data_IF_293204650483
#
_entry.id   IF_293204650483
#
_cell.length_a   1.000
_cell.length_b   1.000
_cell.length_c   1.000
_cell.angle_alpha   90.00
_cell.angle_beta   90.00
_cell.angle_gamma   90.00
#
_symmetry.space_group_name_H-M   'P 1'
#
loop_
_entity.id
_entity.type
_entity.pdbx_description
1 polymer ?
#
# COMPACT_ATOMS: atom_id res chain seq x y z
N UNK A 1 12.86 -4.25 22.38
CA UNK A 1 12.91 -5.21 21.67
C UNK A 1 13.50 -4.43 20.04
N UNK A 2 14.75 -5.16 19.50
CA UNK A 2 15.12 -4.45 18.68
C UNK A 2 14.29 -4.27 17.24
N UNK A 3 13.35 -5.68 17.24
CA UNK A 3 12.71 -5.41 15.84
C UNK A 3 11.65 -4.36 15.68
N UNK A 4 10.88 -3.65 17.06
CA UNK A 4 10.07 -2.15 17.03
C UNK A 4 11.09 -1.37 16.46
N UNK A 5 12.17 -0.81 16.78
CA UNK A 5 12.96 0.05 16.31
C UNK A 5 13.12 -0.22 15.28
N UNK A 6 14.03 -0.97 14.67
CA UNK A 6 14.11 -1.41 13.13
C UNK A 6 13.53 -1.25 12.17
N UNK A 7 11.96 -1.80 12.58
CA UNK A 7 10.92 -1.59 11.87
C UNK A 7 10.83 -0.03 10.56
N UNK A 8 11.44 1.04 12.08
CA UNK A 8 11.27 2.64 11.09
C UNK A 8 11.74 2.43 10.16
N UNK A 9 13.42 2.50 10.79
CA UNK A 9 14.99 2.13 9.21
C UNK A 9 13.92 2.13 8.63
N UNK A 10 13.21 0.49 8.27
CA UNK A 10 12.90 -0.20 7.06
C UNK A 10 12.10 0.52 6.34
N UNK A 11 11.11 1.06 7.01
CA UNK A 11 9.78 2.21 6.52
C UNK A 11 9.96 3.66 5.98
N UNK A 12 11.31 4.17 6.13
CA UNK A 12 12.07 5.27 6.15
C UNK A 12 12.57 5.04 5.01
N UNK A 13 13.57 3.66 4.40
CA UNK A 13 13.92 3.65 3.59
C UNK A 13 12.87 3.61 2.29
N UNK A 14 11.99 2.46 2.76
CA UNK A 14 10.82 2.79 1.45
C UNK A 14 10.10 3.91 1.12
N UNK A 15 10.11 4.91 1.92
CA UNK A 15 9.65 6.12 1.85
C UNK A 15 10.45 7.07 0.80
N UNK A 16 12.15 6.73 0.97
CA UNK A 16 13.03 7.19 0.80
C UNK A 16 13.06 7.06 -0.95
N UNK A 17 13.20 5.09 -0.79
CA UNK A 17 12.72 4.83 -2.45
C UNK A 17 11.50 5.33 -3.17
N UNK A 18 10.77 5.80 -2.68
CA UNK A 18 9.34 5.46 -3.33
C UNK A 18 9.03 7.37 -3.45
N UNK A 19 9.50 8.24 -2.61
CA UNK A 19 9.69 9.59 -2.75
C UNK A 19 9.56 10.21 -4.55
N UNK A 20 10.75 9.85 -5.06
CA UNK A 20 11.22 10.56 -6.57
C UNK A 20 10.04 10.13 -7.22
N UNK A 21 9.47 9.39 -7.29
CA UNK A 21 7.47 8.87 -8.12
C UNK A 21 6.87 9.78 -7.36
N UNK A 22 6.20 10.21 -5.64
CA UNK A 22 5.60 10.73 -5.03
C UNK A 22 5.67 12.41 -5.74
N UNK A 23 7.64 12.94 -5.91
CA UNK A 23 7.47 14.48 -6.12
C UNK A 23 7.26 14.12 -7.78
N UNK A 24 7.71 13.20 -8.62
CA UNK A 24 7.01 13.60 -10.28
C UNK A 24 5.75 13.44 -10.39
N UNK A 25 4.63 13.06 -9.72
CA UNK A 25 3.34 12.78 -10.04
C UNK A 25 2.49 14.28 -8.91
N UNK A 26 3.06 15.02 -8.45
CA UNK A 26 2.42 15.10 -7.05
C UNK A 26 1.70 14.73 -6.00
N UNK A 27 2.02 13.44 -5.67
CA UNK A 27 1.41 12.75 -4.53
C UNK A 27 1.89 12.90 -3.52
N UNK A 28 1.27 12.89 -2.72
CA UNK A 28 1.41 12.33 -1.01
C UNK A 28 2.17 11.14 -0.87
N UNK A 29 2.78 10.28 0.34
CA UNK A 29 3.09 9.09 0.35
C UNK A 29 1.64 8.25 0.20
N UNK A 30 0.59 8.54 0.99
CA UNK A 30 -0.30 7.95 1.28
C UNK A 30 -1.03 7.70 0.23
N UNK A 31 -1.27 8.64 -0.81
CA UNK A 31 -1.49 8.53 -1.94
C UNK A 31 -1.22 7.03 -2.90
N UNK A 32 -0.05 7.69 -2.77
CA UNK A 32 0.78 6.34 -3.56
C UNK A 32 0.81 4.87 -2.81
N UNK A 33 0.82 5.03 -1.83
CA UNK A 33 0.54 4.11 -0.90
C UNK A 33 -1.42 3.00 -1.53
N UNK A 34 -1.89 3.92 -1.26
CA UNK A 34 -3.61 3.37 -1.73
C UNK A 34 -3.09 3.21 -3.26
N UNK A 35 -3.03 3.98 -4.50
CA UNK A 35 -2.45 2.96 -5.52
C UNK A 35 -1.93 2.00 -5.68
N UNK A 36 -0.50 1.67 -5.13
CA UNK A 36 -0.14 0.71 -5.21
C UNK A 36 -0.88 -0.60 -4.29
N UNK A 37 -1.58 -0.25 -3.30
CA UNK A 37 -2.32 -1.07 -2.72
C UNK A 37 -3.29 -2.01 -3.67
N UNK A 38 -4.21 -0.73 -4.22
CA UNK A 38 -5.44 -1.30 -5.05
C UNK A 38 -4.85 -1.77 -6.31
N UNK A 39 -3.97 -1.63 -6.59
CA UNK A 39 -3.11 -2.52 -8.06
C UNK A 39 -2.41 -3.96 -7.55
N UNK A 40 -2.25 -3.64 -6.19
CA UNK A 40 -1.70 -5.24 -5.57
C UNK A 40 -2.44 -5.93 -5.15
N UNK A 41 -3.74 -5.64 -5.13
CA UNK A 41 -4.64 -6.35 -4.31
C UNK A 41 -6.05 -6.18 -4.81
N UNK A 42 -5.99 -6.54 -6.37
CA UNK A 42 -7.31 -6.06 -6.91
C UNK A 42 -8.50 -6.61 -6.53
N UNK A 43 -8.38 -7.46 -5.09
CA UNK A 43 -9.90 -8.23 -4.47
C UNK A 43 -10.23 -7.20 -3.50
N UNK A 44 -9.36 -6.26 -3.08
CA UNK A 44 -9.67 -4.89 -2.03
C UNK A 44 -9.73 -3.66 -2.48
N UNK A 45 -10.99 -3.42 -2.97
CA UNK A 45 -11.21 -2.29 -3.65
C UNK A 45 -12.21 -1.10 -2.79
N UNK A 46 -12.22 -1.60 -1.92
CA UNK A 46 -13.38 -0.39 -1.22
C UNK A 46 -12.24 -0.07 0.09
N UNK A 47 -12.66 2.18 0.53
CA UNK A 47 -12.08 2.32 1.73
C UNK A 47 -12.20 1.69 2.93
N UNK A 48 -12.97 0.85 3.41
CA UNK A 48 -12.95 -0.15 4.55
C UNK A 48 -11.89 -1.16 4.59
N UNK A 49 -11.53 -1.78 3.08
CA UNK A 49 -10.15 -2.42 2.92
C UNK A 49 -9.05 -2.00 3.43
N UNK A 50 -8.70 -0.75 2.54
CA UNK A 50 -7.69 0.36 2.56
C UNK A 50 -7.61 0.49 4.07
N UNK A 51 -8.66 1.01 5.11
CA UNK A 51 -8.40 1.35 6.42
C UNK A 51 -8.10 0.20 7.42
N UNK A 52 -8.62 -0.90 7.20
CA UNK A 52 -8.36 -2.32 7.48
C UNK A 52 -7.09 -2.83 7.37
N UNK A 53 -6.30 -3.09 5.88
CA UNK A 53 -5.29 -3.61 5.70
C UNK A 53 -3.90 -2.22 5.67
N UNK A 54 -4.44 -1.54 5.58
CA UNK A 54 -3.43 -0.49 5.96
C UNK A 54 -3.23 0.40 7.07
N UNK A 55 -3.84 -0.22 8.21
CA UNK A 55 -4.11 0.41 9.65
C UNK A 55 -3.81 2.06 9.31
N UNK A 56 -4.62 2.21 8.52
CA UNK A 56 -4.54 3.65 8.26
C UNK A 56 -6.16 4.68 8.68
N UNK A 57 -6.20 5.56 9.19
CA UNK A 57 -7.44 6.41 9.71
C UNK A 57 -8.76 6.29 8.51
N UNK A 58 -9.75 6.66 9.15
CA UNK A 58 -10.74 6.42 8.37
C UNK A 58 -10.93 8.16 7.68
N UNK A 59 -10.20 9.17 8.20
CA UNK A 59 -10.50 10.43 7.89
C UNK A 59 -9.48 11.04 6.90
N UNK A 60 -8.09 10.10 7.11
CA UNK A 60 -6.83 10.37 6.07
C UNK A 60 -6.83 9.82 4.86
N UNK A 61 -7.70 8.28 4.89
CA UNK A 61 -8.28 7.21 3.66
C UNK A 61 -9.12 8.11 3.20
N UNK A 62 -9.97 8.91 3.60
CA UNK A 62 -11.23 10.02 2.79
C UNK A 62 -10.48 10.80 2.42
N UNK A 63 -9.38 12.07 2.61
CA UNK A 63 -9.28 12.87 2.18
C UNK A 63 -8.73 12.15 1.16
N UNK A 64 -7.50 12.16 1.20
CA UNK A 64 -6.54 10.76 -0.11
C UNK A 64 -7.43 10.30 -0.53
N UNK A 65 -8.63 9.63 -0.97
CA UNK A 65 -9.46 9.14 -1.91
C UNK A 65 -10.02 10.31 -2.98
N UNK A 66 -10.44 11.15 -2.02
CA UNK A 66 -10.99 12.34 -3.12
C UNK A 66 -10.24 12.99 -3.98
N UNK A 67 -8.75 13.11 -2.89
CA UNK A 67 -7.76 13.49 -3.84
C UNK A 67 -7.46 13.33 -5.23
N UNK A 68 -7.42 11.52 -5.43
CA UNK A 68 -6.53 10.94 -6.18
C UNK A 68 -8.12 11.05 -7.17
N UNK A 69 -9.33 10.73 -6.84
CA UNK A 69 -10.23 11.11 -7.78
C UNK A 69 -10.52 12.32 -8.62
N UNK A 70 -10.26 13.26 -7.87
CA UNK A 70 -10.14 14.96 -8.40
C UNK A 70 -8.81 14.70 -9.64
N UNK A 71 -7.81 13.84 -9.38
CA UNK A 71 -6.65 13.72 -10.14
C UNK A 71 -6.99 12.91 -11.28
N UNK A 72 -7.82 12.54 -11.37
CA UNK A 72 -8.90 10.90 -12.06
C UNK A 72 -7.50 9.40 -11.83
N UNK A 73 -6.94 9.67 -11.16
CA UNK A 73 -6.46 8.26 -10.89
C UNK A 73 -7.20 7.04 -10.31
N UNK A 74 -8.47 7.43 -9.87
CA UNK A 74 -9.67 6.57 -9.69
C UNK A 74 -10.50 6.93 -9.79
N UNK A 75 -11.53 6.01 -9.94
CA UNK A 75 -13.08 5.96 -9.87
C UNK A 75 -13.72 5.59 -8.88
N UNK A 76 -14.67 5.69 -8.83
CA UNK A 76 -16.00 4.91 -7.76
C UNK A 76 -17.31 4.58 -8.33
N UNK A 77 -17.80 3.36 -7.90
CA UNK A 77 -18.61 2.73 -8.60
C UNK A 77 -19.34 2.06 -7.60
N UNK A 78 -21.01 2.25 -8.04
CA UNK A 78 -21.28 1.64 -6.92
C UNK A 78 -22.00 -0.01 -8.09
N UNK A 79 -21.71 -1.04 -7.16
CA UNK A 79 -22.63 -2.20 -7.75
C UNK A 79 -23.78 -2.51 -7.73
N UNK A 80 -24.42 -3.10 -9.19
CA UNK A 80 -25.82 -2.89 -9.22
C UNK A 80 -26.49 -3.45 -7.98
N UNK A 81 -27.35 -2.37 -7.56
CA UNK A 81 -28.37 -2.91 -6.49
C UNK A 81 -27.88 -2.67 -5.17
N UNK A 82 -26.78 -2.59 -5.17
CA UNK A 82 -26.00 -2.13 -3.85
C UNK A 82 -25.20 -0.57 -3.71
N UNK A 83 -26.08 0.19 -3.32
CA UNK A 83 -25.61 1.62 -3.20
C UNK A 83 -25.02 1.85 -1.95
N UNK A 84 -24.22 0.79 -1.35
CA UNK A 84 -24.25 1.20 0.34
C UNK A 84 -22.68 1.26 0.23
N UNK A 85 -22.31 0.46 -0.57
CA UNK A 85 -21.19 0.38 -0.59
C UNK A 85 -20.49 0.44 -2.09
N UNK A 86 -18.90 1.48 -1.95
CA UNK A 86 -18.71 2.24 -3.00
C UNK A 86 -17.47 1.35 -3.38
N UNK A 87 -17.05 0.81 -4.28
CA UNK A 87 -15.69 -0.13 -5.38
C UNK A 87 -14.74 1.27 -6.01
N UNK A 88 -13.57 1.20 -5.86
CA UNK A 88 -12.95 1.85 -6.53
C UNK A 88 -11.75 1.32 -7.56
N UNK A 89 -11.98 2.02 -8.88
CA UNK A 89 -11.05 1.36 -10.02
C UNK A 89 -9.57 1.95 -10.26
N UNK A 90 -8.58 1.97 -10.39
CA UNK A 90 -7.73 2.66 -10.58
C UNK A 90 -7.57 2.64 -12.36
N UNK A 91 -7.63 3.93 -12.70
CA UNK A 91 -7.58 4.64 -14.29
C UNK A 91 -6.64 4.13 -14.91
N UNK A 92 -6.66 4.47 -16.31
CA UNK A 92 -5.89 4.58 -17.33
C UNK A 92 -4.45 5.81 -16.71
N UNK A 93 -5.34 6.60 -16.35
CA UNK A 93 -4.69 7.82 -15.98
C UNK A 93 -3.03 7.98 -14.83
N UNK A 94 -3.18 6.71 -14.19
CA UNK A 94 -2.79 6.22 -13.27
C UNK A 94 -1.16 4.99 -13.66
N UNK A 95 -1.53 4.74 -15.08
CA UNK A 95 -0.51 3.94 -15.88
C UNK A 95 1.19 4.05 -15.37
N UNK A 96 1.58 5.40 -15.74
CA UNK A 96 2.92 5.69 -15.66
C UNK A 96 3.09 5.74 -14.02
N UNK A 97 2.57 6.33 -13.11
CA UNK A 97 2.71 6.42 -11.85
C UNK A 97 2.69 4.71 -10.89
N UNK A 98 1.60 3.75 -11.74
CA UNK A 98 2.19 2.20 -11.30
C UNK A 98 3.21 1.58 -11.52
N UNK A 99 3.62 2.03 -12.71
CA UNK A 99 4.72 1.69 -13.36
C UNK A 99 6.15 1.91 -12.67
N UNK A 100 6.73 3.13 -12.63
CA UNK A 100 7.17 4.46 -12.00
C UNK A 100 7.24 3.57 -10.25
N UNK A 101 6.35 3.52 -9.88
CA UNK A 101 5.67 2.53 -8.53
C UNK A 101 6.53 1.62 -8.55
N UNK A 102 6.25 0.49 -9.42
CA UNK A 102 6.30 -0.74 -9.07
C UNK A 102 8.14 -0.61 -9.02
N UNK A 103 9.24 -0.10 -10.12
CA UNK A 103 10.25 0.22 -10.19
C UNK A 103 11.12 0.81 -9.14
N UNK A 104 10.23 1.10 -8.51
CA UNK A 104 10.76 1.65 -7.03
C UNK A 104 10.28 1.14 -6.04
N UNK A 105 9.53 0.10 -6.20
CA UNK A 105 9.17 -1.19 -5.22
C UNK A 105 10.02 -2.55 -5.34
N UNK A 106 11.00 -2.83 -6.61
CA UNK A 106 11.70 -3.28 -6.97
C UNK A 106 12.89 -2.50 -6.38
N UNK A 107 13.44 -1.61 -6.81
CA UNK A 107 14.59 -1.48 -6.21
C UNK A 107 15.26 -1.45 -4.71
N UNK A 108 14.18 -1.10 -4.20
CA UNK A 108 13.59 -0.96 -2.98
C UNK A 108 14.09 -2.54 -2.37
N UNK A 109 13.16 -3.35 -2.89
CA UNK A 109 13.07 -4.61 -2.23
C UNK A 109 14.74 -5.08 -2.94
N UNK A 110 15.42 -4.91 -3.92
CA UNK A 110 17.07 -5.41 -4.21
C UNK A 110 18.09 -4.99 -3.36
N UNK A 111 17.44 -3.82 -2.79
CA UNK A 111 18.76 -2.92 -1.66
C UNK A 111 18.27 -3.19 -0.38
N UNK A 112 17.43 -3.92 0.18
CA UNK A 112 16.74 -4.29 1.22
C UNK A 112 17.15 -5.45 1.50
N UNK A 113 17.37 -6.62 0.33
CA UNK A 113 17.95 -7.94 0.43
C UNK A 113 19.03 -8.24 -0.28
N UNK A 114 19.93 -6.94 -0.31
CA UNK A 114 21.62 -7.10 -1.17
C UNK A 114 22.49 -8.43 0.20
N UNK A 115 23.05 -9.15 -1.29
CA UNK A 115 23.57 -10.03 -0.14
C UNK A 115 22.59 -11.61 0.51
N UNK A 116 21.90 -11.59 0.62
CA UNK A 116 20.81 -12.45 0.50
C UNK A 116 21.00 -13.66 -0.40
N UNK A 117 20.49 -14.74 -0.28
CA UNK A 117 20.37 -15.84 -1.17
C UNK A 117 18.53 -16.12 -1.03
N UNK A 118 18.87 -16.60 -2.42
CA UNK A 118 17.62 -17.30 -2.98
C UNK A 118 16.68 -17.82 -1.68
N UNK A 119 17.48 -18.70 -1.02
CA UNK A 119 16.79 -19.72 0.01
C UNK A 119 16.65 -18.84 1.30
N UNK A 120 17.60 -17.86 1.61
CA UNK A 120 17.13 -16.97 2.90
C UNK A 120 16.12 -15.95 2.30
N UNK A 121 15.90 -15.60 1.25
CA UNK A 121 14.70 -14.27 1.34
C UNK A 121 13.55 -15.18 1.36
N UNK A 122 13.54 -16.55 0.61
CA UNK A 122 12.06 -17.25 0.80
C UNK A 122 12.01 -17.79 1.85
N UNK A 123 12.83 -17.70 3.03
CA UNK A 123 12.59 -18.80 4.89
C UNK A 123 12.57 -16.61 5.49
N UNK A 124 12.90 -15.99 4.77
CA UNK A 124 12.34 -14.73 5.28
C UNK A 124 10.99 -14.35 5.36
N UNK A 125 10.59 -14.51 4.29
CA UNK A 125 9.36 -14.13 3.67
C UNK A 125 8.17 -15.08 4.35
N UNK A 126 8.91 -16.31 4.54
CA UNK A 126 7.82 -17.01 5.23
C UNK A 126 7.60 -16.54 6.91
N UNK A 127 8.89 -16.59 7.47
CA UNK A 127 9.04 -15.86 8.25
C UNK A 127 8.20 -14.81 9.03
N UNK A 128 8.04 -13.46 7.85
CA UNK A 128 7.28 -12.49 8.10
C UNK A 128 5.90 -12.52 7.78
N UNK A 129 5.46 -13.73 6.71
CA UNK A 129 4.17 -13.92 6.72
C UNK A 129 3.45 -14.51 7.90
N UNK A 130 4.19 -15.33 8.85
CA UNK A 130 3.84 -16.11 10.03
C UNK A 130 3.99 -14.79 11.12
N UNK A 131 4.89 -13.81 11.60
CA UNK A 131 4.66 -13.11 11.96
C UNK A 131 3.15 -12.16 11.63
N UNK A 132 3.13 -12.00 10.10
CA UNK A 132 2.16 -10.87 10.39
C UNK A 132 0.55 -11.65 10.58
N UNK A 133 0.48 -12.80 10.65
CA UNK A 133 -0.34 -13.71 10.37
C UNK A 133 -1.38 -13.73 12.31
N UNK A 134 0.21 -13.79 13.15
CA UNK A 134 0.14 -13.80 14.25
C UNK A 134 0.03 -12.63 15.17
N UNK A 135 0.10 -11.35 14.35
CA UNK A 135 -0.32 -10.08 14.43
C UNK A 135 -1.62 -9.76 14.32
N UNK A 136 -2.30 -10.08 13.21
CA UNK A 136 -3.36 -9.77 12.39
C UNK A 136 -4.18 -10.50 13.51
N UNK A 137 -4.54 -11.29 13.82
CA UNK A 137 -4.65 -12.71 14.33
C UNK A 137 -5.14 -12.16 15.96
N UNK A 138 -4.57 -11.31 16.91
CA UNK A 138 -3.83 -10.56 17.92
C UNK A 138 -5.24 -9.36 17.49
N UNK A 139 -5.09 -8.57 16.70
CA UNK A 139 -5.65 -7.37 16.44
C UNK A 139 -7.46 -7.26 16.73
N UNK A 140 -7.52 -6.95 17.49
CA UNK A 140 -9.22 -6.39 17.68
C UNK A 140 -9.69 -5.07 16.84
N UNK A 141 -10.19 -4.75 16.00
CA UNK A 141 -11.49 -3.98 15.38
C UNK A 141 -11.54 -3.49 16.37
N UNK A 142 -11.20 -1.85 17.04
CA UNK A 142 -11.97 -0.80 17.58
C UNK A 142 -13.48 -0.84 17.28
N UNK A 143 -14.52 -1.51 18.32
CA UNK A 143 -15.57 -1.18 18.12
C UNK A 143 -16.68 0.14 17.81
#
# INVERSE_FOLDING_TARGET
>A
MLFWENQKVIHTFYIQCTKPVCAAYGLTQMEFDILMFLHNNPQHDTASDIVKLRMLTKSHVSSALKSLENKRYITKSYQNGNRKTVHLAITEAAADILNDGKTAQMKFAQQLFRGFSNEEFEFCKALFSRMYTNARDNIHPEV
#
